data_IF_125919694476
#
_entry.id   IF_125919694476
#
_cell.length_a   1.000
_cell.length_b   1.000
_cell.length_c   1.000
_cell.angle_alpha   90.00
_cell.angle_beta   90.00
_cell.angle_gamma   90.00
#
_symmetry.space_group_name_H-M   'P 1'
#
loop_
_entity.id
_entity.type
_entity.pdbx_description
1 polymer ?
#
# COMPACT_ATOMS: atom_id res chain seq x y z
N UNK A 1 14.16 -48.02 -30.91
CA UNK A 1 13.34 -47.41 -29.50
C UNK A 1 13.70 -46.10 -29.95
N UNK A 2 13.13 -45.41 -31.01
CA UNK A 2 13.24 -44.44 -31.89
C UNK A 2 12.40 -42.69 -31.47
N UNK A 3 13.50 -42.44 -30.77
CA UNK A 3 12.85 -40.74 -30.51
C UNK A 3 11.94 -39.89 -31.90
N UNK A 4 10.84 -40.08 -31.76
CA UNK A 4 10.34 -38.83 -33.18
C UNK A 4 10.22 -37.55 -33.02
N UNK A 5 11.28 -37.06 -33.47
CA UNK A 5 11.52 -35.54 -33.35
C UNK A 5 9.83 -34.76 -34.22
N UNK A 6 9.20 -34.20 -33.46
CA UNK A 6 7.95 -33.11 -34.13
C UNK A 6 8.93 -32.30 -33.86
N UNK A 7 8.71 -31.87 -35.16
CA UNK A 7 8.99 -30.31 -36.04
C UNK A 7 7.96 -29.94 -35.73
N UNK A 8 7.27 -28.50 -35.15
CA UNK A 8 6.60 -27.40 -35.18
C UNK A 8 6.69 -26.60 -36.10
N UNK A 9 6.22 -26.72 -37.17
CA UNK A 9 6.81 -25.72 -38.36
C UNK A 9 5.56 -24.58 -37.94
N UNK A 10 6.31 -22.98 -37.70
CA UNK A 10 6.10 -21.89 -37.12
C UNK A 10 5.48 -20.93 -38.02
N UNK A 11 4.74 -21.44 -38.55
CA UNK A 11 3.87 -20.32 -39.54
C UNK A 11 2.66 -21.22 -40.24
N UNK A 12 1.45 -20.95 -39.27
CA UNK A 12 -0.02 -21.41 -39.76
C UNK A 12 -1.02 -21.36 -38.51
N UNK A 13 -0.76 -19.90 -37.86
CA UNK A 13 -1.98 -19.85 -36.74
C UNK A 13 -2.57 -18.31 -36.80
N UNK A 14 -2.36 -17.30 -37.84
CA UNK A 14 -2.77 -16.52 -37.70
C UNK A 14 -4.69 -16.51 -37.40
N UNK A 15 -5.82 -15.76 -37.43
CA UNK A 15 -7.04 -15.91 -37.81
C UNK A 15 -7.65 -16.92 -36.32
N UNK A 16 -8.42 -16.33 -35.38
CA UNK A 16 -9.64 -16.67 -34.31
C UNK A 16 -9.27 -18.00 -33.27
N UNK A 17 -8.39 -17.21 -31.98
CA UNK A 17 -8.67 -17.83 -30.91
C UNK A 17 -9.42 -16.44 -30.23
N UNK A 18 -10.28 -16.82 -29.29
CA UNK A 18 -10.89 -15.82 -28.72
C UNK A 18 -9.86 -15.11 -28.06
N UNK A 19 -10.03 -14.10 -27.20
CA UNK A 19 -9.20 -13.46 -26.21
C UNK A 19 -9.49 -14.46 -24.89
N UNK A 20 -8.84 -15.54 -24.47
CA UNK A 20 -8.35 -16.31 -23.57
C UNK A 20 -8.27 -15.04 -22.46
N UNK A 21 -8.71 -14.89 -21.29
CA UNK A 21 -8.54 -13.36 -20.05
C UNK A 21 -7.99 -14.92 -19.73
N UNK A 22 -6.37 -14.53 -19.55
CA UNK A 22 -6.08 -15.14 -18.65
C UNK A 22 -6.49 -14.81 -17.34
N UNK A 23 -7.52 -15.71 -16.73
CA UNK A 23 -7.79 -15.55 -15.11
C UNK A 23 -6.18 -15.99 -14.58
N UNK A 24 -5.38 -15.03 -14.12
CA UNK A 24 -4.09 -15.29 -13.35
C UNK A 24 -4.49 -16.05 -12.07
N UNK A 25 -4.24 -16.95 -12.41
CA UNK A 25 -4.34 -18.73 -10.94
C UNK A 25 -2.56 -18.34 -10.45
N UNK A 26 -3.21 -17.26 -9.65
CA UNK A 26 -2.14 -17.27 -8.62
C UNK A 26 -1.60 -18.68 -8.09
N UNK A 27 -0.54 -18.94 -7.85
CA UNK A 27 0.17 -19.77 -6.84
C UNK A 27 -0.84 -19.90 -5.54
N UNK A 28 -1.14 -21.31 -5.45
CA UNK A 28 -1.82 -20.90 -3.85
C UNK A 28 -1.55 -20.66 -2.66
N UNK A 29 0.18 -20.75 -2.43
CA UNK A 29 1.29 -19.86 -1.61
C UNK A 29 0.83 -18.44 -1.78
N UNK A 30 0.79 -17.49 -3.09
CA UNK A 30 0.81 -16.55 -2.92
C UNK A 30 -0.45 -15.81 -2.44
N UNK A 31 -1.95 -16.25 -2.55
CA UNK A 31 -2.80 -16.06 -2.02
C UNK A 31 -3.08 -16.14 -0.70
N UNK A 32 -2.19 -17.32 -0.16
CA UNK A 32 -2.47 -17.35 1.47
C UNK A 32 -1.15 -16.33 2.09
N UNK A 33 -0.51 -16.16 1.85
CA UNK A 33 0.34 -14.90 2.19
C UNK A 33 -0.62 -13.64 2.05
N UNK A 34 -1.55 -13.21 0.87
CA UNK A 34 -1.88 -12.19 0.41
C UNK A 34 -3.43 -12.12 1.80
N UNK A 35 -3.93 -13.34 2.02
CA UNK A 35 -4.77 -12.99 2.87
C UNK A 35 -4.67 -13.22 4.47
N UNK A 36 -3.19 -13.72 4.47
CA UNK A 36 -2.21 -13.43 5.79
C UNK A 36 -2.04 -12.23 5.78
N UNK A 37 -1.63 -11.15 4.97
CA UNK A 37 -1.68 -9.76 5.38
C UNK A 37 -2.82 -8.92 5.99
N UNK A 38 -3.85 -9.45 5.00
CA UNK A 38 -4.98 -8.80 5.01
C UNK A 38 -5.95 -9.00 6.78
N UNK A 39 -5.36 -10.15 7.18
CA UNK A 39 -5.45 -10.30 8.67
C UNK A 39 -4.55 -9.42 9.16
N UNK A 40 -3.72 -9.57 8.93
CA UNK A 40 -2.44 -8.52 10.26
C UNK A 40 -3.09 -7.28 9.66
N UNK A 41 -3.42 -6.33 8.74
CA UNK A 41 -4.36 -5.24 8.95
C UNK A 41 -5.07 -5.13 9.37
N UNK A 42 -6.22 -5.89 9.45
CA UNK A 42 -7.70 -6.07 10.44
C UNK A 42 -7.02 -5.64 12.22
N UNK A 43 -6.14 -6.62 12.20
CA UNK A 43 -5.64 -6.74 13.79
C UNK A 43 -4.77 -5.45 13.73
N UNK A 44 -3.98 -5.10 13.09
CA UNK A 44 -3.45 -3.54 13.21
C UNK A 44 -4.45 -2.23 13.40
N UNK A 45 -5.32 -2.28 12.49
CA UNK A 45 -6.78 -1.51 12.47
C UNK A 45 -7.54 -1.83 14.11
N UNK A 46 -7.85 -2.94 14.61
CA UNK A 46 -8.38 -2.98 15.52
C UNK A 46 -7.88 -2.57 17.03
N UNK A 47 -6.42 -2.97 17.05
CA UNK A 47 -5.77 -1.80 18.14
C UNK A 47 -5.35 -0.54 17.62
N UNK A 48 -5.42 0.32 16.54
CA UNK A 48 -5.73 1.10 16.49
C UNK A 48 -6.76 2.16 16.31
N UNK A 49 -7.77 1.34 16.34
CA UNK A 49 -8.94 1.80 16.80
C UNK A 49 -9.41 1.79 18.53
N UNK A 50 -8.51 1.15 19.27
CA UNK A 50 -8.69 1.60 20.49
C UNK A 50 -7.49 2.46 21.26
N UNK A 51 -6.88 2.96 20.52
CA UNK A 51 -6.32 4.56 20.61
C UNK A 51 -7.10 5.41 20.79
N UNK A 52 -6.61 6.14 21.68
CA UNK A 52 -7.49 7.60 21.71
C UNK A 52 -6.87 8.18 20.81
N UNK A 53 -7.89 9.13 19.87
CA UNK A 53 -7.49 9.87 18.54
C UNK A 53 -7.18 11.40 19.68
N UNK A 54 -5.17 11.13 19.75
CA UNK A 54 -4.57 11.88 20.35
C UNK A 54 -3.45 12.61 19.28
N UNK A 55 -3.82 13.70 19.26
CA UNK A 55 -3.14 14.77 18.62
C UNK A 55 -2.72 16.10 19.11
N UNK A 56 -1.46 15.88 19.76
CA UNK A 56 -0.94 16.64 20.71
C UNK A 56 0.47 17.61 20.00
N UNK A 57 -0.10 18.59 19.02
CA UNK A 57 0.40 19.14 18.14
C UNK A 57 1.61 18.94 17.75
N UNK A 58 3.07 18.79 18.00
CA UNK A 58 4.08 18.42 17.22
C UNK A 58 4.48 16.99 17.73
N UNK A 59 4.07 15.95 18.66
CA UNK A 59 4.71 15.23 19.14
C UNK A 59 4.08 13.87 18.66
N UNK A 60 4.39 12.93 18.68
CA UNK A 60 4.63 11.59 18.37
C UNK A 60 3.34 11.03 19.41
N UNK A 61 2.50 10.77 19.09
CA UNK A 61 1.15 9.90 20.03
C UNK A 61 1.54 8.90 19.74
N UNK A 62 0.92 7.69 20.40
CA UNK A 62 0.46 6.46 20.79
C UNK A 62 -0.59 6.28 19.27
N UNK A 63 -1.54 6.98 18.85
CA UNK A 63 -1.92 7.17 17.80
C UNK A 63 -1.18 7.27 16.51
N UNK A 64 -0.48 7.78 16.80
CA UNK A 64 0.52 7.88 14.96
C UNK A 64 1.63 6.64 15.13
N UNK A 65 1.86 6.16 16.02
CA UNK A 65 2.57 4.65 16.25
C UNK A 65 1.75 3.76 15.30
N UNK A 66 0.63 3.94 16.17
CA UNK A 66 -0.52 2.68 15.42
C UNK A 66 -0.42 2.55 14.19
N UNK A 67 -1.13 4.25 13.97
CA UNK A 67 -1.44 4.17 12.42
C UNK A 67 -0.22 3.82 11.50
N UNK A 68 0.87 4.12 11.74
CA UNK A 68 2.15 3.62 11.10
C UNK A 68 2.51 2.23 11.25
N UNK A 69 2.20 1.81 12.48
CA UNK A 69 1.55 -0.29 11.84
C UNK A 69 0.80 -0.08 11.11
N UNK A 70 -0.24 0.25 10.44
CA UNK A 70 -1.46 -0.11 9.72
C UNK A 70 -1.09 -0.05 8.11
N UNK A 71 -0.31 0.92 8.25
CA UNK A 71 0.35 1.74 7.16
C UNK A 71 1.64 0.54 6.53
N UNK A 72 2.51 0.11 7.56
CA UNK A 72 3.81 -0.91 7.05
C UNK A 72 2.81 -2.10 6.97
N UNK A 73 1.79 -2.79 7.39
CA UNK A 73 0.92 -4.14 6.85
C UNK A 73 0.33 -3.82 5.48
N UNK A 74 -0.32 -2.00 5.31
CA UNK A 74 -0.29 -1.70 4.25
C UNK A 74 0.54 -2.23 3.18
N UNK A 75 1.85 -2.10 2.99
CA UNK A 75 2.78 -1.97 2.36
C UNK A 75 3.15 -3.36 1.88
N UNK A 76 2.99 -4.59 3.46
CA UNK A 76 3.21 -5.40 3.13
C UNK A 76 2.36 -6.94 1.92
N UNK A 77 1.62 -5.90 1.81
CA UNK A 77 0.00 -6.22 1.43
C UNK A 77 0.66 -5.94 0.03
N UNK A 78 1.23 -4.41 -0.11
CA UNK A 78 1.56 -4.31 -1.73
C UNK A 78 2.50 -5.39 -1.96
N UNK A 79 3.62 -5.54 -1.38
CA UNK A 79 4.87 -6.53 -1.56
C UNK A 79 4.35 -7.59 -2.09
N UNK A 80 3.41 -8.32 -0.90
CA UNK A 80 3.07 -9.59 -1.30
C UNK A 80 2.05 -9.96 -2.25
N UNK A 81 1.12 -9.04 -2.92
CA UNK A 81 0.66 -8.46 -4.36
C UNK A 81 1.20 -8.63 -5.26
N UNK A 82 2.84 -7.94 -4.97
CA UNK A 82 3.76 -7.60 -5.79
C UNK A 82 3.29 -6.60 -6.89
N UNK A 83 2.46 -5.63 -6.13
CA UNK A 83 1.71 -4.22 -6.52
C UNK A 83 0.75 -4.18 -7.47
N UNK A 84 0.49 -5.71 -7.75
CA UNK A 84 -0.81 -5.95 -8.74
C UNK A 84 -1.83 -6.08 -7.95
N UNK A 85 -3.16 -5.42 -7.70
CA UNK A 85 -4.17 -5.46 -6.97
C UNK A 85 -5.67 -6.56 -7.71
N UNK A 86 -5.25 -6.73 -8.41
CA UNK A 86 -6.66 -7.52 -9.00
C UNK A 86 -7.38 -8.47 -8.16
N UNK A 87 -6.05 -9.21 -7.50
CA UNK A 87 -6.79 -10.05 -6.69
C UNK A 87 -7.23 -9.22 -5.11
N UNK A 88 -7.25 -8.40 -4.79
CA UNK A 88 -7.56 -8.05 -3.90
C UNK A 88 -9.26 -7.85 -3.76
N UNK A 89 -9.60 -7.12 -4.78
CA UNK A 89 -10.75 -6.76 -5.43
C UNK A 89 -11.96 -8.27 -5.26
N UNK A 90 -11.13 -9.53 -5.40
CA UNK A 90 -11.92 -10.62 -5.18
C UNK A 90 -12.12 -11.57 -3.67
N UNK A 91 -10.97 -10.75 -3.26
CA UNK A 91 -11.23 -11.37 -1.43
C UNK A 91 -12.11 -10.95 -0.61
N UNK A 92 -12.93 -11.63 0.15
CA UNK A 92 -13.67 -11.79 1.11
C UNK A 92 -12.96 -10.08 2.34
N UNK A 93 -12.09 -10.69 2.71
CA UNK A 93 -11.17 -9.91 3.58
C UNK A 93 -11.04 -8.94 3.61
N UNK A 94 -10.90 -8.68 2.24
CA UNK A 94 -10.79 -7.11 1.30
C UNK A 94 -11.85 -6.13 1.89
N UNK A 95 -13.35 -6.30 1.88
CA UNK A 95 -14.71 -6.00 2.21
C UNK A 95 -14.56 -5.58 4.29
N UNK A 96 -13.98 -6.46 4.28
CA UNK A 96 -13.70 -6.47 6.49
C UNK A 96 -12.85 -5.09 6.42
N UNK A 97 -11.71 -4.86 5.76
CA UNK A 97 -10.99 -3.59 6.15
C UNK A 97 -11.53 -2.67 5.54
N UNK A 98 -12.36 -2.62 4.21
CA UNK A 98 -12.56 -1.63 3.92
C UNK A 98 -13.95 -0.87 4.89
N UNK A 99 -14.70 -1.96 5.84
CA UNK A 99 -15.77 -1.02 6.81
C UNK A 99 -14.95 -0.75 7.95
N UNK A 100 -14.25 -1.82 8.76
CA UNK A 100 -13.10 -1.17 9.31
C UNK A 100 -12.77 0.47 9.55
N UNK A 101 -11.60 1.06 8.09
CA UNK A 101 -11.79 1.96 7.57
C UNK A 101 -12.69 2.90 7.93
N UNK A 102 -13.72 2.40 6.93
CA UNK A 102 -15.07 3.51 6.65
C UNK A 102 -16.09 3.95 7.97
N UNK A 103 -15.65 2.97 8.91
CA UNK A 103 -16.47 3.15 10.16
C UNK A 103 -15.93 4.16 11.39
N UNK A 104 -14.98 4.90 10.68
CA UNK A 104 -14.36 6.01 11.44
C UNK A 104 -13.41 6.39 10.04
N UNK A 105 -13.98 7.34 9.16
CA UNK A 105 -13.28 7.55 8.00
C UNK A 105 -12.31 8.90 8.70
N UNK A 106 -12.73 9.77 9.50
CA UNK A 106 -12.15 11.05 9.53
C UNK A 106 -10.77 10.68 10.62
N UNK A 107 -9.89 9.48 11.18
CA UNK A 107 -8.88 9.27 11.37
C UNK A 107 -7.83 9.38 9.84
N UNK A 108 -8.78 8.89 9.25
CA UNK A 108 -7.37 8.13 7.28
C UNK A 108 -7.34 9.58 7.24
N UNK A 109 -7.95 10.50 7.15
CA UNK A 109 -7.90 12.27 6.71
C UNK A 109 -6.87 13.17 7.33
N UNK A 110 -7.52 12.56 9.13
CA UNK A 110 -6.79 13.63 10.05
C UNK A 110 -4.94 12.79 10.43
N UNK A 111 -5.05 11.60 10.08
CA UNK A 111 -3.64 11.17 9.93
C UNK A 111 -2.88 11.25 8.66
N UNK A 112 -3.39 11.23 7.24
CA UNK A 112 -2.69 11.85 6.27
C UNK A 112 -2.44 13.26 6.45
N UNK A 113 -2.94 14.02 7.14
CA UNK A 113 -2.84 15.31 6.94
C UNK A 113 -1.89 15.99 7.93
N UNK A 114 -1.55 15.07 9.24
CA UNK A 114 -0.76 15.63 10.39
C UNK A 114 0.16 14.77 10.35
N UNK A 115 0.30 13.77 9.19
CA UNK A 115 1.78 13.49 9.22
C UNK A 115 3.12 13.77 8.73
N UNK A 116 2.98 14.61 7.57
CA UNK A 116 4.35 15.37 7.29
C UNK A 116 4.73 16.05 8.17
N UNK A 117 3.43 17.20 8.43
CA UNK A 117 4.24 18.02 9.71
C UNK A 117 4.99 17.49 10.86
N UNK A 118 4.11 16.23 11.81
CA UNK A 118 4.82 15.20 13.13
C UNK A 118 6.20 14.90 11.96
N UNK A 119 6.39 13.76 11.21
CA UNK A 119 7.14 13.06 11.10
C UNK A 119 8.54 13.77 10.50
N UNK A 120 7.77 14.61 9.01
CA UNK A 120 8.91 14.58 8.13
C UNK A 120 9.13 16.25 8.46
N UNK A 121 8.46 17.17 8.96
CA UNK A 121 8.96 18.22 9.17
C UNK A 121 9.50 18.73 10.57
N UNK A 122 8.68 18.47 11.67
CA UNK A 122 8.87 18.82 13.08
C UNK A 122 9.64 17.91 13.29
N UNK A 123 9.97 16.48 13.56
CA UNK A 123 10.46 15.44 14.40
C UNK A 123 11.93 15.17 13.62
N UNK A 124 11.86 14.84 12.92
CA UNK A 124 12.86 14.42 11.90
C UNK A 124 13.46 13.25 12.69
N UNK A 125 12.64 12.56 13.42
CA UNK A 125 13.33 11.27 14.70
C UNK A 125 13.26 9.96 14.03
N UNK A 126 12.69 9.57 12.86
CA UNK A 126 12.14 8.48 11.93
C UNK A 126 13.05 7.77 11.23
N UNK A 127 14.11 6.43 11.06
CA UNK A 127 14.45 6.17 9.61
C UNK A 127 13.32 6.84 8.36
N UNK A 128 14.22 7.28 7.38
CA UNK A 128 13.71 7.25 6.03
C UNK A 128 12.73 6.07 5.64
N UNK A 129 13.12 4.91 5.65
CA UNK A 129 12.46 3.57 5.61
C UNK A 129 11.03 3.52 6.15
N UNK A 130 10.66 4.42 7.60
CA UNK A 130 9.16 4.22 7.98
C UNK A 130 8.68 5.02 7.55
N UNK A 131 9.01 6.04 7.11
CA UNK A 131 8.13 7.19 6.77
C UNK A 131 7.99 6.86 5.08
N UNK A 132 8.74 5.89 4.34
CA UNK A 132 8.19 5.72 2.99
C UNK A 132 7.76 4.53 3.22
N UNK A 133 7.80 3.57 4.25
CA UNK A 133 6.72 2.36 4.28
C UNK A 133 5.10 3.26 4.63
N UNK A 134 4.94 3.97 5.50
CA UNK A 134 3.67 4.68 5.38
C UNK A 134 3.32 4.99 3.92
N UNK A 135 4.02 5.54 3.69
CA UNK A 135 3.37 6.63 2.40
C UNK A 135 3.10 5.31 1.22
N UNK A 136 3.85 4.59 1.63
CA UNK A 136 3.70 3.45 0.21
C UNK A 136 2.46 2.51 0.68
N UNK A 137 2.11 2.54 2.25
CA UNK A 137 1.04 1.80 2.46
C UNK A 137 -0.24 2.59 1.91
N UNK A 138 -0.28 4.01 2.33
CA UNK A 138 -0.96 4.90 2.02
C UNK A 138 -1.72 4.44 -0.19
N UNK A 139 -0.43 4.48 -0.75
CA UNK A 139 -0.30 4.12 -2.34
C UNK A 139 -1.42 2.64 -2.00
N UNK A 140 -0.95 1.73 -1.29
CA UNK A 140 -1.93 0.00 -1.20
C UNK A 140 -3.29 0.76 -1.16
N UNK A 141 -3.70 1.60 -0.06
CA UNK A 141 -4.79 1.59 0.01
C UNK A 141 -5.56 2.42 -0.73
N UNK A 142 -5.59 3.61 -1.84
CA UNK A 142 -5.74 4.11 -2.62
C UNK A 142 -6.06 3.21 -3.71
N UNK A 143 -4.82 2.40 -4.14
CA UNK A 143 -5.07 2.08 -5.79
C UNK A 143 -5.54 0.62 -5.53
N UNK A 144 -5.25 0.23 -4.04
CA UNK A 144 -5.36 -1.74 -4.14
C UNK A 144 -6.48 -2.13 -3.73
N UNK A 145 -7.41 -1.20 -2.89
CA UNK A 145 -8.96 -0.66 -2.73
C UNK A 145 -9.93 -0.17 -3.00
N UNK A 146 -9.37 0.66 -4.79
CA UNK A 146 -10.18 1.18 -5.19
C UNK A 146 -11.23 0.32 -6.02
N UNK A 147 -12.52 0.69 -6.21
CA UNK A 147 -13.71 0.16 -7.23
C UNK A 147 -14.01 -1.04 -6.73
N UNK A 148 -14.43 -0.97 -5.09
CA UNK A 148 -14.63 -2.42 -4.54
C UNK A 148 -15.74 -1.53 -3.86
N UNK A 149 -15.62 0.13 -2.98
CA UNK A 149 -16.80 -0.06 -2.34
C UNK A 149 -16.78 1.71 -2.66
N UNK A 150 -18.41 1.99 -3.56
CA UNK A 150 -18.58 3.45 -3.46
C UNK A 150 -18.04 4.31 -2.53
N UNK A 151 -18.60 3.91 -1.42
CA UNK A 151 -18.60 4.84 -0.31
C UNK A 151 -17.06 4.98 0.44
N UNK A 152 -16.58 4.22 -0.23
CA UNK A 152 -15.14 4.18 0.67
C UNK A 152 -14.03 4.78 -0.65
N UNK A 153 -14.60 4.74 -1.96
CA UNK A 153 -13.70 5.59 -3.01
C UNK A 153 -14.17 7.03 -3.18
N UNK A 154 -15.46 7.26 -2.56
CA UNK A 154 -15.47 8.61 -1.89
C UNK A 154 -14.48 9.56 -0.69
N UNK A 155 -14.34 8.54 -0.13
CA UNK A 155 -13.18 8.82 0.71
C UNK A 155 -12.06 8.98 0.33
N UNK A 156 -11.87 8.14 -0.50
CA UNK A 156 -10.17 8.20 -1.35
C UNK A 156 -9.92 9.19 -2.19
N UNK A 157 -11.00 9.87 -3.14
CA UNK A 157 -11.30 10.56 -3.66
C UNK A 157 -11.13 12.18 -2.91
N UNK A 158 -12.00 11.96 -2.08
CA UNK A 158 -11.83 13.39 -1.07
C UNK A 158 -10.01 13.45 -0.22
N UNK A 159 -9.60 12.40 -0.25
CA UNK A 159 -8.40 12.44 -0.18
C UNK A 159 -7.19 12.93 -0.89
N UNK A 160 -7.33 12.70 -2.12
CA UNK A 160 -6.95 12.79 -3.07
C UNK A 160 -7.33 14.88 -3.74
N UNK A 161 -8.50 15.20 -3.25
CA UNK A 161 -8.93 16.33 -3.90
C UNK A 161 -8.56 17.27 -2.58
N UNK A 162 -8.43 17.21 -1.36
CA UNK A 162 -7.57 17.82 -0.59
C UNK A 162 -6.03 18.23 -0.21
N UNK A 163 -5.49 17.50 -1.54
CA UNK A 163 -4.26 17.58 -1.88
C UNK A 163 -3.07 17.38 -0.80
N UNK A 164 -3.91 16.77 0.58
CA UNK A 164 -3.18 15.86 1.64
C UNK A 164 -1.91 15.21 1.37
N UNK A 165 -2.06 13.99 -0.12
CA UNK A 165 -1.03 13.26 0.00
C UNK A 165 -0.02 14.42 -1.05
N UNK A 166 -0.21 15.49 -1.40
CA UNK A 166 0.73 16.33 -2.21
C UNK A 166 1.43 16.52 -1.67
N UNK A 167 1.08 17.30 -0.54
CA UNK A 167 2.33 17.28 0.77
C UNK A 167 2.87 16.61 1.52
N UNK A 168 2.96 15.45 1.34
CA UNK A 168 3.40 13.78 2.24
C UNK A 168 4.83 13.89 1.12
N UNK A 169 3.96 13.69 -0.41
CA UNK A 169 4.88 13.67 -1.82
C UNK A 169 6.13 15.07 -2.15
N UNK A 170 5.25 16.41 -1.67
CA UNK A 170 6.35 17.59 -1.81
C UNK A 170 7.36 17.42 -0.60
N UNK A 171 7.22 16.80 0.78
CA UNK A 171 7.95 17.32 1.31
C UNK A 171 9.25 16.07 1.29
N UNK A 172 8.74 14.79 1.31
CA UNK A 172 9.29 14.00 0.58
C UNK A 172 10.68 13.85 -0.76
N UNK A 173 9.97 14.92 -2.14
CA UNK A 173 10.80 15.47 -3.02
C UNK A 173 11.74 16.41 -2.56
N UNK A 174 11.39 17.08 -1.38
CA UNK A 174 12.55 17.87 -0.71
C UNK A 174 13.87 17.55 -0.42
N UNK A 175 13.45 16.40 0.53
CA UNK A 175 14.54 15.81 0.71
C UNK A 175 15.15 14.71 -0.08
N UNK A 176 15.28 14.54 -0.88
CA UNK A 176 15.42 13.88 -1.92
C UNK A 176 16.01 14.64 -2.92
N UNK A 177 16.02 15.82 -3.57
CA UNK A 177 16.46 16.96 -4.10
C UNK A 177 17.42 17.80 -3.64
N UNK A 178 17.55 18.23 -1.93
CA UNK A 178 17.96 18.82 -1.22
C UNK A 178 19.60 17.47 -0.35
N UNK A 179 19.00 16.66 -0.39
CA UNK A 179 19.90 15.73 0.09
C UNK A 179 19.82 15.57 1.67
N UNK A 180 19.00 16.64 2.86
CA UNK A 180 18.47 16.43 4.00
C UNK A 180 17.33 15.07 4.15
N UNK A 181 17.89 14.26 4.19
CA UNK A 181 16.53 13.10 4.43
C UNK A 181 17.26 12.38 5.69
N UNK A 182 16.49 12.22 7.21
CA UNK A 182 16.93 11.08 7.98
C UNK A 182 17.81 9.77 7.48
N UNK A 183 18.91 9.27 8.01
CA UNK A 183 19.54 8.20 7.63
C UNK A 183 18.70 6.96 7.48
N UNK A 184 18.78 6.11 6.44
CA UNK A 184 18.23 4.67 6.32
C UNK A 184 19.16 3.87 6.85
N UNK A 185 18.33 3.07 8.34
CA UNK A 185 19.30 2.12 9.29
C UNK A 185 19.39 1.15 8.73
N UNK A 186 20.37 0.15 8.93
CA UNK A 186 20.31 -1.12 8.61
C UNK A 186 19.22 -1.98 9.26
N UNK A 187 18.23 -2.54 8.10
CA UNK A 187 17.15 -2.87 7.86
C UNK A 187 16.20 -2.47 6.82
N UNK A 188 16.35 -1.18 6.29
CA UNK A 188 15.33 -0.33 5.63
C UNK A 188 15.72 -0.81 4.45
N UNK A 189 16.68 -1.99 3.85
CA UNK A 189 17.11 -1.72 2.48
C UNK A 189 16.81 -3.15 1.06
N UNK A 190 15.36 -2.95 1.34
CA UNK A 190 14.19 -4.04 1.01
C UNK A 190 12.79 -3.29 0.89
N UNK A 191 12.72 -2.28 -0.45
CA UNK A 191 11.26 -1.51 -0.46
C UNK A 191 10.53 -2.58 -0.74
N UNK A 192 11.00 -3.71 -1.18
CA UNK A 192 9.86 -4.65 -2.09
C UNK A 192 8.98 -4.12 -3.47
N UNK A 193 9.59 -2.70 -4.18
CA UNK A 193 8.53 -1.77 -4.63
C UNK A 193 9.05 -1.84 -5.81
N UNK A 194 8.87 -2.60 -7.27
CA UNK A 194 9.27 -2.11 -8.28
C UNK A 194 9.85 -0.79 -8.40
N UNK A 195 10.80 -1.01 -9.30
CA UNK A 195 11.71 0.19 -9.26
C UNK A 195 10.93 1.63 -10.17
N UNK A 196 9.56 1.30 -10.88
CA UNK A 196 8.43 2.04 -11.29
C UNK A 196 7.76 2.81 -9.92
N UNK A 197 7.69 2.44 -8.66
CA UNK A 197 7.07 3.18 -7.64
C UNK A 197 7.98 4.40 -7.04
N UNK A 198 7.41 5.06 -6.47
CA UNK A 198 7.31 6.45 -5.93
C UNK A 198 8.97 6.14 -5.11
N UNK A 199 8.29 5.49 -4.20
CA UNK A 199 9.76 5.03 -3.22
C UNK A 199 11.28 5.32 -3.83
N UNK A 200 11.43 5.04 -5.43
CA UNK A 200 12.65 4.85 -6.30
C UNK A 200 13.14 6.22 -6.64
N UNK A 201 11.84 7.21 -6.62
CA UNK A 201 12.36 8.59 -7.73
C UNK A 201 12.23 9.52 -6.43
#
# INVERSE_FOLDING_TARGET
MDILKITINTELYQFHAPKIKTHLVLPVMASDMIRQQLKNISICLTAFNKNRKEVDGNKVTGWIISGEEVFAELFRLGVACRWQYDTLKTLTETKEIIAGVTSDSDWLKTFISVYPDIRIDLELTQPAGVICRTRSGIEVLLRGFANIDTNFDRILKDLEEYGELDEVDRCLKIWRDTGHRPDFLVGDNNSGAPQSHWWWY
#
